data_IF_182704912807
#
_entry.id   IF_182704912807
#
_cell.length_a   1.000
_cell.length_b   1.000
_cell.length_c   1.000
_cell.angle_alpha   90.00
_cell.angle_beta   90.00
_cell.angle_gamma   90.00
#
_symmetry.space_group_name_H-M   'P 1'
#
loop_
_entity.id
_entity.type
_entity.pdbx_description
1 polymer ?
#
# COMPACT_ATOMS: atom_id res chain seq x y z
N UNK A 1 -20.39 -74.25 13.92
CA UNK A 1 -19.27 -73.20 13.92
C UNK A 1 -18.56 -73.03 12.53
N UNK A 2 -18.75 -71.26 12.48
CA UNK A 2 -18.53 -70.76 11.45
C UNK A 2 -17.41 -69.41 11.74
N UNK A 3 -16.02 -69.56 11.62
CA UNK A 3 -15.52 -68.24 12.06
C UNK A 3 -15.32 -67.37 10.86
N UNK A 4 -15.76 -66.09 10.61
CA UNK A 4 -15.45 -65.00 9.70
C UNK A 4 -14.40 -64.65 9.96
N UNK A 5 -13.63 -64.35 8.90
CA UNK A 5 -12.13 -63.30 9.43
C UNK A 5 -12.82 -62.01 9.18
N UNK A 6 -12.01 -61.18 9.97
CA UNK A 6 -11.86 -59.97 10.37
C UNK A 6 -10.75 -58.83 9.26
N UNK A 7 -11.13 -58.33 8.83
CA UNK A 7 -10.98 -57.63 7.56
C UNK A 7 -10.56 -56.60 8.23
N UNK A 8 -8.84 -56.38 8.26
CA UNK A 8 -8.30 -54.87 8.70
C UNK A 8 -8.40 -54.14 7.83
N UNK A 9 -8.60 -52.95 7.38
CA UNK A 9 -8.42 -51.87 7.02
C UNK A 9 -7.51 -50.79 7.25
N UNK A 10 -6.49 -50.69 6.21
CA UNK A 10 -5.40 -49.78 6.68
C UNK A 10 -6.22 -48.20 6.59
N UNK A 11 -6.01 -47.16 7.78
CA UNK A 11 -6.33 -46.16 7.51
C UNK A 11 -4.99 -45.45 6.81
N UNK A 12 -5.25 -45.09 5.57
CA UNK A 12 -4.21 -43.87 5.25
C UNK A 12 -4.48 -42.67 5.46
N UNK A 13 -3.60 -42.46 6.19
CA UNK A 13 -3.71 -40.87 6.71
C UNK A 13 -3.05 -40.46 5.50
N UNK A 14 -3.37 -39.46 4.74
CA UNK A 14 -3.34 -38.41 4.16
C UNK A 14 -2.67 -37.04 4.57
N UNK A 15 -1.39 -36.91 5.48
CA UNK A 15 -0.84 -35.80 6.27
C UNK A 15 -0.37 -34.57 4.78
N UNK A 16 -2.09 -33.77 4.86
CA UNK A 16 -1.82 -32.47 4.18
C UNK A 16 -1.13 -31.92 4.86
N UNK A 17 0.42 -31.78 4.59
CA UNK A 17 1.53 -30.80 4.51
C UNK A 17 0.99 -29.52 4.11
N UNK A 18 0.13 -28.67 5.22
CA UNK A 18 -0.28 -27.41 4.93
C UNK A 18 1.72 -26.97 4.37
N UNK A 19 1.67 -26.29 3.06
CA UNK A 19 2.43 -25.50 2.50
C UNK A 19 1.77 -23.69 3.57
N UNK A 20 2.74 -23.95 4.11
CA UNK A 20 2.30 -22.62 4.93
C UNK A 20 3.41 -21.46 4.73
N UNK A 21 3.34 -21.11 3.49
CA UNK A 21 4.07 -20.12 2.32
C UNK A 21 3.80 -18.77 3.45
N UNK A 22 4.83 -17.84 3.68
CA UNK A 22 4.26 -16.84 4.83
C UNK A 22 3.05 -15.77 3.21
N UNK A 23 2.09 -15.54 4.41
CA UNK A 23 0.63 -14.87 3.70
C UNK A 23 1.63 -13.42 3.16
N UNK A 24 1.81 -13.32 2.10
CA UNK A 24 2.33 -12.04 1.81
C UNK A 24 1.58 -10.57 2.44
N UNK A 25 2.66 -9.71 3.25
CA UNK A 25 1.93 -8.58 3.70
C UNK A 25 0.61 -7.56 2.80
N UNK A 26 -0.14 -7.44 3.06
CA UNK A 26 -1.47 -6.59 2.87
C UNK A 26 -1.30 -5.09 3.12
N UNK A 27 -1.08 -3.97 2.50
CA UNK A 27 -0.78 -2.87 2.26
C UNK A 27 -1.96 -2.02 1.63
N UNK A 28 -2.35 -1.04 2.51
CA UNK A 28 -3.16 -0.10 2.32
C UNK A 28 -2.62 1.16 1.44
N UNK A 29 -3.62 1.58 0.47
CA UNK A 29 -2.92 2.68 -0.15
C UNK A 29 -3.83 3.40 -0.27
N UNK A 30 -3.23 5.16 0.82
CA UNK A 30 -3.78 6.11 0.44
C UNK A 30 -3.47 6.66 -0.35
N UNK A 31 -4.59 7.50 -0.91
CA UNK A 31 -4.33 8.42 -2.28
C UNK A 31 -3.17 9.30 -2.02
N UNK A 32 -2.21 9.86 -2.83
CA UNK A 32 -1.36 10.78 -2.59
C UNK A 32 -2.39 12.33 -2.49
N UNK A 33 -1.34 13.16 -1.91
CA UNK A 33 -2.01 14.64 -2.01
C UNK A 33 -1.10 14.90 -2.49
N UNK A 34 -1.84 16.59 -3.25
CA UNK A 34 -1.60 17.54 -3.08
C UNK A 34 -0.65 18.67 -2.22
N UNK A 35 0.34 19.23 -1.88
CA UNK A 35 0.94 19.79 -0.78
C UNK A 35 1.60 21.01 -1.17
N UNK A 36 1.33 21.83 -2.01
CA UNK A 36 2.21 22.27 -3.02
C UNK A 36 1.77 24.20 -2.21
N UNK A 37 2.18 25.34 -3.24
CA UNK A 37 1.85 26.46 -2.85
C UNK A 37 0.60 27.20 -2.98
N UNK A 38 0.09 26.57 -3.89
CA UNK A 38 -1.64 26.35 -3.82
C UNK A 38 -2.53 25.52 -3.64
N UNK A 39 -1.91 24.45 -2.47
CA UNK A 39 -2.88 23.06 -1.98
C UNK A 39 -4.16 23.78 -1.48
N UNK A 40 -4.66 24.79 -1.06
CA UNK A 40 -5.96 25.38 -0.74
C UNK A 40 -6.49 25.54 -1.86
N UNK A 41 -6.23 25.34 -2.92
CA UNK A 41 -6.77 26.31 -4.12
C UNK A 41 -6.31 24.80 -5.75
N UNK A 42 -6.52 24.03 -5.62
CA UNK A 42 -5.83 22.94 -6.38
C UNK A 42 -6.58 23.12 -7.99
N UNK A 43 -4.93 23.51 -8.41
CA UNK A 43 -5.28 23.48 -10.29
C UNK A 43 -5.62 22.01 -10.91
N UNK A 44 -6.68 22.09 -12.11
CA UNK A 44 -6.75 20.85 -12.77
C UNK A 44 -5.45 20.26 -12.77
N UNK A 45 -4.37 20.74 -13.33
CA UNK A 45 -2.87 20.25 -13.64
C UNK A 45 -2.50 19.32 -12.17
N UNK A 46 -2.69 19.89 -11.02
CA UNK A 46 -2.36 19.16 -9.60
C UNK A 46 -3.11 18.11 -9.79
N UNK A 47 -4.37 18.27 -9.69
CA UNK A 47 -5.35 16.56 -9.79
C UNK A 47 -4.99 15.83 -10.46
N UNK A 48 -4.27 16.24 -11.40
CA UNK A 48 -4.21 15.23 -12.60
C UNK A 48 -2.77 14.38 -12.22
N UNK A 49 -1.80 15.39 -11.58
CA UNK A 49 -0.36 14.66 -11.22
C UNK A 49 -0.41 13.73 -10.09
N UNK A 50 -1.44 14.31 -9.19
CA UNK A 50 -1.59 13.48 -8.07
C UNK A 50 -2.08 12.09 -8.30
N UNK A 51 -3.46 11.95 -9.18
CA UNK A 51 -4.43 11.00 -9.79
C UNK A 51 -3.16 10.09 -10.32
N UNK A 52 -2.77 10.87 -11.19
CA UNK A 52 -1.52 9.58 -12.17
C UNK A 52 -0.52 8.71 -11.43
N UNK A 53 -0.14 10.05 -10.26
CA UNK A 53 1.04 9.05 -9.49
C UNK A 53 0.91 7.70 -8.69
N UNK A 54 -0.54 8.40 -7.91
CA UNK A 54 -1.46 7.32 -7.06
C UNK A 54 -1.78 5.85 -7.85
N UNK A 55 -2.39 6.01 -9.23
CA UNK A 55 -2.92 5.20 -9.89
C UNK A 55 -1.41 4.03 -10.64
N UNK A 56 -0.22 4.84 -10.68
CA UNK A 56 0.80 4.15 -11.16
C UNK A 56 1.46 3.27 -9.90
N UNK A 57 1.51 3.99 -8.12
CA UNK A 57 1.75 3.22 -7.18
C UNK A 57 0.89 2.14 -6.89
N UNK A 58 -0.80 2.27 -7.10
CA UNK A 58 -1.53 0.84 -6.77
C UNK A 58 -1.31 -0.15 -8.42
N UNK A 59 -1.19 0.31 -9.24
CA UNK A 59 -0.65 -0.17 -10.00
C UNK A 59 0.38 -1.41 -10.12
N UNK A 60 1.78 -0.56 -9.84
CA UNK A 60 3.16 -1.59 -9.56
C UNK A 60 2.85 -2.73 -8.32
N UNK A 61 2.09 -1.71 -7.41
CA UNK A 61 2.03 -2.91 -6.09
C UNK A 61 1.09 -4.06 -6.25
N UNK A 62 -0.20 -3.69 -7.00
CA UNK A 62 -1.03 -4.68 -7.76
C UNK A 62 -0.79 -5.88 -8.09
N UNK A 63 0.49 -5.50 -9.28
CA UNK A 63 0.92 -6.61 -9.91
C UNK A 63 2.50 -7.03 -9.01
N UNK A 64 2.58 -7.05 -7.77
CA UNK A 64 3.64 -7.57 -6.87
C UNK A 64 3.36 -8.98 -6.97
N UNK A 65 3.87 -9.68 -6.77
CA UNK A 65 4.27 -10.99 -6.33
C UNK A 65 4.67 -11.21 -4.48
N UNK A 66 5.16 -10.27 -3.84
CA UNK A 66 5.34 -10.26 -2.40
C UNK A 66 4.74 -9.58 -1.39
N UNK A 67 3.51 -8.71 -2.02
CA UNK A 67 2.70 -7.95 -1.36
C UNK A 67 1.29 -7.92 -1.71
N UNK A 68 0.42 -7.77 -0.94
CA UNK A 68 -1.26 -7.88 -1.58
C UNK A 68 -1.85 -6.03 -1.38
N UNK A 69 -2.28 -5.40 -1.97
CA UNK A 69 -2.99 -4.83 -1.70
C UNK A 69 -4.33 -4.57 -1.35
N UNK A 70 -4.72 -4.05 -0.45
CA UNK A 70 -6.24 -3.35 0.30
C UNK A 70 -6.76 -3.06 -1.02
N UNK A 71 -8.25 -2.98 -1.14
CA UNK A 71 -8.92 -2.84 -1.85
C UNK A 71 -9.30 -1.46 -2.26
N UNK A 72 -9.15 -0.48 -2.77
CA UNK A 72 -8.41 0.79 -3.08
C UNK A 72 -10.23 1.69 -2.53
N UNK A 73 -11.49 1.02 -3.46
CA UNK A 73 -12.38 1.75 -2.77
C UNK A 73 -12.60 1.77 -1.01
N UNK A 74 -12.78 0.50 -0.45
CA UNK A 74 -12.80 0.37 1.24
C UNK A 74 -11.75 0.93 1.54
N UNK A 75 -10.51 1.39 1.04
CA UNK A 75 -9.41 2.22 1.28
C UNK A 75 -9.57 3.86 1.46
N UNK A 76 -10.55 3.77 0.23
CA UNK A 76 -10.95 5.54 -0.13
C UNK A 76 -11.89 6.09 1.26
N UNK A 77 -13.08 4.68 1.05
CA UNK A 77 -14.17 4.83 2.15
C UNK A 77 -13.87 5.05 3.33
N UNK A 78 -12.67 4.51 3.82
CA UNK A 78 -12.19 4.69 5.41
C UNK A 78 -11.97 5.74 5.38
N UNK A 79 -10.61 6.53 4.35
CA UNK A 79 -10.14 7.93 4.88
C UNK A 79 -11.26 8.67 5.11
N UNK A 80 -11.79 9.06 3.78
CA UNK A 80 -13.04 9.78 3.51
C UNK A 80 -13.88 10.03 4.94
N UNK A 81 -14.19 8.41 5.41
CA UNK A 81 -14.85 8.65 6.87
C UNK A 81 -14.28 9.33 7.98
N UNK A 82 -12.96 8.60 8.16
CA UNK A 82 -12.18 9.56 9.13
C UNK A 82 -11.62 10.85 9.00
N UNK A 83 -11.84 11.85 7.66
CA UNK A 83 -12.12 13.22 7.70
C UNK A 83 -12.83 14.01 7.51
N UNK A 84 -13.91 12.99 8.49
CA UNK A 84 -15.66 13.64 7.53
C UNK A 84 -15.75 14.93 9.16
N UNK A 85 -14.56 14.89 9.70
CA UNK A 85 -14.36 16.49 10.76
C UNK A 85 -13.24 17.22 10.23
N UNK A 86 -13.22 16.98 8.77
CA UNK A 86 -12.41 18.30 7.63
C UNK A 86 -10.97 18.17 7.96
N UNK A 87 -10.39 17.46 8.94
CA UNK A 87 -8.93 17.19 9.19
C UNK A 87 -7.92 16.02 8.27
N UNK A 88 -7.57 16.78 7.61
CA UNK A 88 -6.12 15.68 6.49
C UNK A 88 -6.13 14.48 7.36
N UNK A 89 -6.12 13.01 6.52
CA UNK A 89 -5.77 11.84 7.54
C UNK A 89 -4.26 12.15 7.72
N UNK A 90 -4.17 12.22 8.59
CA UNK A 90 -1.94 12.17 9.24
C UNK A 90 -1.73 11.06 9.30
N UNK A 91 -1.00 10.35 10.01
CA UNK A 91 0.18 9.45 10.53
C UNK A 91 -0.55 8.51 11.15
N UNK A 92 -1.58 8.85 12.00
CA UNK A 92 -2.48 8.55 13.63
C UNK A 92 -3.68 7.62 12.49
N UNK A 93 -4.47 8.78 11.94
CA UNK A 93 -5.19 8.60 10.68
C UNK A 93 -5.17 7.29 10.21
N UNK A 94 -3.92 7.45 9.21
CA UNK A 94 -3.55 6.29 7.93
C UNK A 94 -3.22 4.90 8.92
N UNK A 95 -2.93 4.72 10.05
CA UNK A 95 -2.31 3.83 10.94
C UNK A 95 -3.80 3.01 11.41
N UNK A 96 -4.77 4.03 11.98
CA UNK A 96 -6.09 3.67 12.23
C UNK A 96 -6.60 3.08 11.18
N UNK A 97 -6.93 3.60 9.90
CA UNK A 97 -7.56 3.51 8.49
C UNK A 97 -7.15 1.96 8.81
N UNK A 98 -5.63 2.37 8.40
CA UNK A 98 -4.96 0.50 7.79
C UNK A 98 -5.46 -0.59 8.87
N UNK A 99 -5.66 -0.63 10.26
CA UNK A 99 -5.42 -1.25 11.22
C UNK A 99 -7.02 -2.16 11.22
N UNK A 100 -8.34 -1.51 10.44
CA UNK A 100 -9.43 -1.54 10.51
C UNK A 100 -9.57 -2.34 9.08
N UNK A 101 -8.77 -2.17 7.97
CA UNK A 101 -8.59 -3.05 6.73
C UNK A 101 -7.69 -4.30 6.65
N UNK A 102 -7.29 -4.61 8.19
CA UNK A 102 -6.64 -5.76 8.28
C UNK A 102 -5.18 -5.40 7.36
N UNK A 103 -4.83 -4.52 7.23
CA UNK A 103 -3.67 -4.26 6.65
C UNK A 103 -2.42 -4.40 7.33
N UNK A 104 -0.87 -5.30 6.93
CA UNK A 104 0.37 -5.19 7.85
C UNK A 104 0.69 -3.65 7.44
N UNK A 105 0.81 -2.89 6.54
CA UNK A 105 1.18 -1.67 6.63
C UNK A 105 0.48 -0.55 5.64
N UNK A 106 0.57 0.51 5.78
CA UNK A 106 -0.08 1.85 5.09
C UNK A 106 1.01 2.47 4.57
N UNK A 107 0.92 2.65 2.71
CA UNK A 107 1.84 4.01 1.83
C UNK A 107 0.53 4.99 1.97
N UNK A 108 1.55 6.05 2.13
CA UNK A 108 0.87 7.53 2.03
C UNK A 108 1.97 8.05 1.75
N UNK A 109 1.61 9.68 0.78
CA UNK A 109 2.32 10.62 0.85
C UNK A 109 2.19 11.76 0.14
N UNK A 110 3.03 12.86 0.09
CA UNK A 110 2.33 14.04 -1.09
C UNK A 110 2.95 14.40 -1.90
N UNK A 111 2.49 15.20 -3.17
CA UNK A 111 3.31 15.62 -4.20
C UNK A 111 3.47 16.92 -3.72
N UNK A 112 4.38 17.56 -4.14
CA UNK A 112 4.40 19.46 -4.01
C UNK A 112 5.17 19.75 -5.20
N UNK A 113 4.83 20.96 -5.24
CA UNK A 113 5.38 22.10 -6.53
C UNK A 113 6.60 22.75 -5.59
N UNK A 114 7.72 23.05 -6.03
CA UNK A 114 9.04 23.50 -4.85
C UNK A 114 8.88 24.75 -6.18
N UNK A 115 8.65 24.19 -7.78
CA UNK A 115 8.89 25.83 -8.58
C UNK A 115 8.28 25.19 -9.79
N UNK A 116 8.13 25.63 -11.02
CA UNK A 116 7.40 25.43 -11.88
C UNK A 116 8.33 24.29 -13.09
N UNK A 117 9.15 23.88 -12.28
CA UNK A 117 10.09 22.41 -12.84
C UNK A 117 10.71 21.84 -12.18
N UNK A 118 9.91 21.92 -10.67
CA UNK A 118 10.47 20.99 -9.83
C UNK A 118 9.22 20.75 -8.81
N UNK A 119 9.16 19.84 -9.06
CA UNK A 119 8.24 18.93 -8.10
C UNK A 119 8.65 17.80 -7.01
N UNK A 120 8.40 17.40 -6.32
CA UNK A 120 8.97 17.12 -4.99
C UNK A 120 7.41 15.57 -4.40
N UNK A 121 7.74 14.11 -4.87
CA UNK A 121 7.22 13.10 -4.00
C UNK A 121 7.75 12.87 -2.96
N UNK A 122 6.74 12.82 -1.81
CA UNK A 122 7.60 12.87 -0.22
C UNK A 122 6.28 11.55 0.28
N UNK A 123 6.79 10.37 0.47
CA UNK A 123 5.84 9.28 0.71
C UNK A 123 6.78 8.17 1.90
N UNK A 124 5.67 7.56 2.88
CA UNK A 124 5.81 6.99 3.51
C UNK A 124 5.64 5.73 3.95
N UNK A 125 6.18 4.60 3.70
CA UNK A 125 5.36 3.49 4.31
C UNK A 125 5.62 2.97 6.05
N UNK A 126 4.37 3.24 7.00
CA UNK A 126 4.51 3.00 7.63
C UNK A 126 3.91 1.56 8.59
N UNK A 127 4.46 0.94 9.53
CA UNK A 127 3.76 -0.15 9.83
C UNK A 127 2.99 -0.40 11.17
N UNK A 128 1.59 -0.92 10.71
CA UNK A 128 0.78 -0.83 11.38
C UNK A 128 0.44 -1.70 12.80
N UNK A 129 1.67 -2.58 13.15
CA UNK A 129 2.03 -3.01 14.43
C UNK A 129 3.09 -1.88 15.56
N UNK A 130 4.07 -1.53 14.61
CA UNK A 130 4.61 -0.45 15.30
C UNK A 130 4.37 1.32 15.74
N UNK A 131 3.11 1.15 14.33
CA UNK A 131 3.13 2.75 14.49
C UNK A 131 4.28 3.89 13.69
N UNK A 132 5.59 3.01 13.38
CA UNK A 132 6.73 3.96 12.57
C UNK A 132 6.75 3.66 11.31
N UNK A 133 7.26 4.43 10.97
CA UNK A 133 7.77 4.75 9.43
C UNK A 133 8.84 3.63 9.20
N UNK A 134 8.91 2.41 8.15
CA UNK A 134 9.62 1.84 7.56
C UNK A 134 10.63 1.93 6.49
N UNK A 135 9.94 2.82 5.68
CA UNK A 135 10.14 3.94 4.26
C UNK A 135 9.99 5.25 4.70
N UNK A 136 10.58 6.40 4.56
CA UNK A 136 10.80 7.49 4.53
C UNK A 136 11.78 8.13 3.36
N UNK A 137 11.12 8.31 2.04
CA UNK A 137 11.76 8.44 1.02
C UNK A 137 11.11 9.64 0.13
N UNK A 138 12.18 10.42 -0.28
CA UNK A 138 11.48 11.36 -1.17
C UNK A 138 12.52 11.65 -2.56
N UNK A 139 11.01 12.08 -3.66
CA UNK A 139 12.09 11.82 -4.83
C UNK A 139 11.28 13.19 -5.74
N UNK A 140 12.61 14.11 -6.07
CA UNK A 140 12.65 15.04 -6.90
C UNK A 140 12.31 14.28 -8.26
N UNK A 141 11.06 15.76 -9.09
CA UNK A 141 10.65 15.30 -10.08
C UNK A 141 10.81 16.71 -10.96
N UNK A 142 11.62 16.26 -12.27
CA UNK A 142 12.02 17.54 -12.99
C UNK A 142 11.38 17.11 -14.12
N UNK A 143 10.93 18.61 -14.48
CA UNK A 143 10.10 18.91 -15.95
C UNK A 143 8.68 18.48 -15.96
N UNK A 144 8.02 17.87 -16.64
CA UNK A 144 6.37 17.69 -16.89
C UNK A 144 5.88 17.41 -15.96
N UNK A 145 5.19 17.52 -14.49
CA UNK A 145 4.95 16.72 -13.20
C UNK A 145 4.00 15.72 -13.75
N UNK A 146 3.29 16.07 -14.51
CA UNK A 146 2.19 14.86 -14.75
C UNK A 146 2.40 13.48 -15.48
N UNK A 147 3.59 13.82 -16.06
CA UNK A 147 4.26 12.96 -17.03
C UNK A 147 5.34 11.92 -16.08
N UNK A 148 5.91 12.90 -15.14
CA UNK A 148 7.27 12.16 -14.08
C UNK A 148 7.11 11.50 -13.07
N UNK A 149 5.67 12.49 -12.48
CA UNK A 149 5.09 11.53 -11.06
C UNK A 149 4.47 10.54 -11.25
N UNK A 150 4.42 9.65 -12.10
CA UNK A 150 4.24 8.14 -11.93
C UNK A 150 5.69 7.77 -11.75
N UNK A 151 6.71 7.52 -12.47
CA UNK A 151 8.13 7.33 -12.26
C UNK A 151 8.20 7.46 -11.26
N UNK A 152 8.39 8.22 -10.09
CA UNK A 152 8.78 8.86 -8.94
C UNK A 152 8.09 7.52 -7.98
N UNK A 153 6.51 7.73 -8.34
CA UNK A 153 5.37 6.71 -7.23
C UNK A 153 5.85 5.15 -8.07
N UNK A 154 6.11 5.11 -8.91
CA UNK A 154 6.58 3.59 -8.95
C UNK A 154 7.98 3.18 -8.30
N UNK A 155 9.04 4.54 -8.32
CA UNK A 155 10.13 3.94 -7.90
C UNK A 155 10.09 3.59 -6.12
N UNK A 156 9.03 4.36 -5.40
CA UNK A 156 8.60 4.16 -4.36
C UNK A 156 7.71 2.71 -4.10
N UNK A 157 6.95 1.72 -4.89
CA UNK A 157 6.56 0.99 -5.06
C UNK A 157 7.83 -0.40 -4.92
N UNK A 158 8.39 0.10 -5.65
CA UNK A 158 9.82 -1.11 -6.04
C UNK A 158 10.22 -1.10 -4.70
N UNK A 159 10.23 -0.11 -3.89
CA UNK A 159 11.17 0.21 -2.38
C UNK A 159 10.33 -0.53 -1.38
N UNK A 160 8.94 -0.54 -1.60
CA UNK A 160 8.01 -1.34 -0.45
C UNK A 160 8.21 -2.82 -0.55
N UNK A 161 7.71 -3.26 -2.13
CA UNK A 161 8.18 -4.48 -2.65
C UNK A 161 9.58 -4.84 -2.02
N UNK A 162 10.73 -4.09 -2.58
CA UNK A 162 12.22 -4.66 -1.56
C UNK A 162 11.88 -5.12 -0.23
N UNK A 163 11.17 -4.07 0.34
CA UNK A 163 11.17 -3.84 1.78
C UNK A 163 10.04 -4.78 2.33
N UNK A 164 9.17 -5.54 1.66
CA UNK A 164 8.60 -7.03 1.85
C UNK A 164 9.40 -7.84 2.04
N UNK A 165 9.94 -8.10 0.74
CA UNK A 165 10.86 -9.11 0.61
C UNK A 165 12.01 -9.52 1.56
N UNK A 166 12.28 -8.04 2.27
CA UNK A 166 13.47 -8.65 3.38
C UNK A 166 12.89 -8.78 4.56
N UNK A 167 11.59 -8.88 4.86
CA UNK A 167 10.54 -9.25 5.71
C UNK A 167 10.62 -10.30 6.28
N UNK A 168 10.38 -11.08 4.76
CA UNK A 168 10.05 -12.53 4.64
C UNK A 168 10.81 -13.85 4.72
N UNK A 169 11.86 -13.00 5.33
CA UNK A 169 13.39 -13.74 5.42
C UNK A 169 13.81 -13.99 6.74
#
# INVERSE_FOLDING_TARGET
MRVAPLVLLPLWYSALAGQNGAARPAVAVINLRFNGEHANVLQPGDTAVVAAATSKLRATLGASDVVTIVDSTATATAVAQAEADGNPCDNACALAVARRLGARWVAKGTISNLSNLVWLLSADLLDVTTGRAVLADSYEIKGEAARMAPGAAHMFAQRIEKTAAGALR
#
